data_IF_168127320985
#
_entry.id   IF_168127320985
#
_cell.length_a   1.000
_cell.length_b   1.000
_cell.length_c   1.000
_cell.angle_alpha   90.00
_cell.angle_beta   90.00
_cell.angle_gamma   90.00
#
_symmetry.space_group_name_H-M   'P 1'
#
loop_
_entity.id
_entity.type
_entity.pdbx_description
1 polymer ?
#
# COMPACT_ATOMS: atom_id res chain seq x y z
N UNK A 1 -2.44 -5.10 25.36
CA UNK A 1 -3.56 -5.24 24.68
C UNK A 1 -2.91 -5.17 23.37
N UNK A 2 -2.60 -6.43 22.11
CA UNK A 2 -2.12 -6.60 20.96
C UNK A 2 -3.13 -6.15 20.06
N UNK A 3 -3.42 -5.09 19.55
CA UNK A 3 -4.11 -4.63 18.30
C UNK A 3 -3.25 -4.56 17.27
N UNK A 4 -2.98 -5.69 16.82
CA UNK A 4 -2.60 -6.53 15.79
C UNK A 4 -3.62 -5.44 14.23
N UNK A 5 -2.60 -4.35 14.20
CA UNK A 5 -3.52 -3.84 13.12
C UNK A 5 -3.43 -4.70 11.53
N UNK A 6 -4.75 -4.31 11.43
CA UNK A 6 -5.08 -5.37 10.52
C UNK A 6 -4.02 -5.86 8.93
N UNK A 7 -3.49 -6.49 8.25
CA UNK A 7 -2.65 -6.60 7.62
C UNK A 7 -2.67 -5.20 6.06
N UNK A 8 -3.79 -5.08 5.95
CA UNK A 8 -4.31 -3.80 4.81
C UNK A 8 -3.43 -2.45 5.29
N UNK A 9 -4.03 -2.75 6.70
CA UNK A 9 -3.64 -0.85 7.67
C UNK A 9 -1.99 -0.84 7.55
N UNK A 10 -0.75 -1.98 8.07
CA UNK A 10 0.61 -2.40 7.92
C UNK A 10 1.12 -1.75 6.53
N UNK A 11 0.13 -2.61 5.39
CA UNK A 11 0.40 -2.21 3.81
C UNK A 11 -0.18 -0.60 3.31
N UNK A 12 -0.78 -0.41 3.63
CA UNK A 12 -1.24 0.87 3.30
C UNK A 12 0.17 2.23 4.01
N UNK A 13 0.57 2.29 5.31
CA UNK A 13 1.14 2.82 6.27
C UNK A 13 2.74 2.84 5.48
N UNK A 14 3.00 1.29 5.11
CA UNK A 14 3.80 1.42 3.91
C UNK A 14 4.19 2.31 2.99
N UNK A 15 2.81 1.61 1.93
CA UNK A 15 2.65 1.93 1.11
C UNK A 15 2.77 3.94 0.99
N UNK A 16 2.13 4.62 2.07
CA UNK A 16 2.32 6.03 2.09
C UNK A 16 3.88 6.67 2.26
N UNK A 17 4.51 5.51 3.24
CA UNK A 17 5.39 5.80 3.13
C UNK A 17 6.63 5.87 1.93
N UNK A 18 6.25 4.41 1.05
CA UNK A 18 6.78 4.79 -0.37
C UNK A 18 6.60 5.82 -1.02
N UNK A 19 5.48 6.36 -0.97
CA UNK A 19 5.14 7.22 -1.81
C UNK A 19 5.39 8.77 -1.44
N UNK A 20 5.59 8.91 -0.26
CA UNK A 20 6.30 9.86 0.50
C UNK A 20 7.99 10.01 0.17
N UNK A 21 8.47 8.55 0.06
CA UNK A 21 10.02 8.55 -0.17
C UNK A 21 10.11 8.62 -1.54
N UNK A 22 9.10 8.84 -2.03
CA UNK A 22 9.50 9.80 -4.01
C UNK A 22 9.82 8.36 -4.57
N UNK A 23 10.09 6.99 -4.13
CA UNK A 23 10.03 5.64 -4.81
C UNK A 23 8.73 5.97 -5.47
N UNK A 24 7.28 5.95 -5.26
CA UNK A 24 6.20 6.17 -5.74
C UNK A 24 5.90 6.91 -5.64
N UNK A 25 5.70 7.75 -7.78
CA UNK A 25 5.21 9.00 -8.64
C UNK A 25 4.08 9.25 -8.55
N UNK A 26 2.97 9.87 -8.22
CA UNK A 26 2.12 9.57 -9.01
C UNK A 26 1.82 10.47 -10.51
N UNK A 27 1.59 9.66 -11.40
CA UNK A 27 1.53 9.47 -12.62
C UNK A 27 2.34 9.14 -13.63
N UNK A 28 3.31 8.31 -13.02
CA UNK A 28 3.73 7.20 -13.80
C UNK A 28 2.82 6.03 -13.31
N UNK A 29 2.32 5.17 -13.92
CA UNK A 29 1.39 4.56 -14.09
C UNK A 29 1.81 3.25 -12.71
N UNK A 30 0.97 3.37 -11.54
CA UNK A 30 1.36 2.99 -10.15
C UNK A 30 1.83 1.85 -10.50
N UNK A 31 3.09 1.36 -9.79
CA UNK A 31 4.13 0.43 -10.00
C UNK A 31 3.15 -0.53 -9.62
N UNK A 32 2.90 -1.78 -10.89
CA UNK A 32 1.99 -2.58 -10.56
C UNK A 32 1.22 -3.56 -9.23
N UNK A 33 0.00 -3.22 -9.20
CA UNK A 33 0.05 -3.44 -7.67
C UNK A 33 0.47 -4.92 -7.32
N UNK A 34 0.74 -5.74 -7.84
CA UNK A 34 1.98 -6.93 -8.16
C UNK A 34 3.41 -6.74 -7.78
N UNK A 35 3.78 -6.29 -8.03
CA UNK A 35 5.51 -5.76 -7.59
C UNK A 35 5.26 -5.31 -5.67
N UNK A 36 4.21 -4.39 -6.19
CA UNK A 36 4.33 -3.95 -4.43
C UNK A 36 4.01 -5.38 -3.53
N UNK A 37 2.63 -6.54 -3.73
CA UNK A 37 2.73 -7.43 -3.73
C UNK A 37 3.83 -8.49 -3.39
N UNK A 38 4.79 -8.34 -4.36
CA UNK A 38 5.62 -9.50 -4.34
C UNK A 38 6.61 -8.90 -3.60
N UNK A 39 7.18 -7.40 -3.37
CA UNK A 39 7.87 -6.34 -2.38
C UNK A 39 7.44 -7.07 -0.80
N UNK A 40 6.31 -6.99 -0.66
CA UNK A 40 5.35 -7.44 0.44
C UNK A 40 5.66 -8.58 1.19
N UNK A 41 5.22 -9.39 0.12
CA UNK A 41 5.07 -10.55 0.44
C UNK A 41 3.70 -10.82 0.68
N UNK A 42 2.47 -9.50 0.30
CA UNK A 42 1.10 -9.72 0.71
C UNK A 42 0.56 -9.85 -0.58
N UNK A 43 -1.09 -10.46 -0.28
CA UNK A 43 -1.72 -10.51 -1.72
C UNK A 43 -2.02 -8.80 -2.45
N UNK A 44 -2.01 -9.47 -4.00
CA UNK A 44 -2.85 -8.20 -4.61
C UNK A 44 -4.13 -7.34 -4.01
N UNK A 45 -4.61 -8.09 -3.51
CA UNK A 45 -6.11 -7.88 -2.86
C UNK A 45 -6.14 -6.95 -1.15
N UNK A 46 -5.18 -7.26 -0.76
CA UNK A 46 -4.35 -6.92 0.40
C UNK A 46 -4.20 -5.08 -0.01
N UNK A 47 -2.84 -4.47 -1.25
CA UNK A 47 -2.48 -4.01 -1.65
C UNK A 47 -3.74 -2.95 -2.45
N UNK A 48 -4.87 -3.70 -2.90
CA UNK A 48 -5.96 -2.55 -3.22
C UNK A 48 -6.43 -2.49 -2.32
N UNK A 49 -7.04 -3.04 -1.50
CA UNK A 49 -7.52 -2.30 -0.05
C UNK A 49 -6.71 -1.32 0.64
N UNK A 50 -5.69 -1.01 0.80
CA UNK A 50 -4.49 -0.32 1.07
C UNK A 50 -4.52 0.99 -0.01
N UNK A 51 -4.60 0.99 -1.55
CA UNK A 51 -5.02 2.09 -2.33
C UNK A 51 -6.35 2.59 -1.96
N UNK A 52 -7.07 1.48 -2.06
CA UNK A 52 -8.46 2.67 -1.80
C UNK A 52 -8.79 3.14 -0.22
N UNK A 53 -8.23 2.89 0.32
CA UNK A 53 -8.06 3.42 1.88
C UNK A 53 -7.17 4.98 1.75
N UNK A 54 -6.18 4.76 0.73
CA UNK A 54 -5.37 6.13 0.25
C UNK A 54 -6.17 6.91 -0.53
N UNK A 55 -7.00 6.45 -1.15
CA UNK A 55 -7.62 7.21 -1.93
C UNK A 55 -9.21 7.84 -1.69
N UNK A 56 -9.93 7.10 -0.17
CA UNK A 56 -10.58 7.24 0.23
C UNK A 56 -10.02 8.37 1.36
N UNK A 57 -9.15 8.79 1.73
CA UNK A 57 -7.95 9.42 3.13
C UNK A 57 -7.81 10.65 2.25
N UNK A 58 -7.60 10.79 0.65
CA UNK A 58 -7.11 11.94 0.23
C UNK A 58 -8.85 12.88 -0.11
#
# INVERSE_FOLDING_TARGET
>A
MLDSAPLYHQVADHIHELIRSGTLRSGEKVPSVRRLSNQQRCSVSTVLQAYQRLEDAG
#
